data_IF_384104597938
#
_entry.id   IF_384104597938
#
_cell.length_a   1.000
_cell.length_b   1.000
_cell.length_c   1.000
_cell.angle_alpha   90.00
_cell.angle_beta   90.00
_cell.angle_gamma   90.00
#
_symmetry.space_group_name_H-M   'P 1'
#
loop_
_entity.id
_entity.type
_entity.pdbx_description
1 polymer ?
#
# COMPACT_ATOMS: atom_id res chain seq x y z
N UNK A 1 -13.90 17.04 -12.67
CA UNK A 1 -14.52 15.63 -12.56
C UNK A 1 -13.40 14.85 -11.54
N UNK A 2 -14.31 13.98 -10.27
CA UNK A 2 -13.43 13.81 -9.49
C UNK A 2 -13.01 12.41 -9.96
N UNK A 3 -11.69 11.88 -10.70
CA UNK A 3 -11.59 10.64 -10.79
C UNK A 3 -10.89 9.61 -10.02
N UNK A 4 -11.85 8.66 -9.14
CA UNK A 4 -11.81 8.34 -8.19
C UNK A 4 -11.15 6.92 -8.56
N UNK A 5 -11.04 6.42 -9.77
CA UNK A 5 -10.23 5.49 -10.16
C UNK A 5 -9.27 5.91 -11.23
N UNK A 6 -7.73 5.16 -11.38
CA UNK A 6 -6.98 5.62 -12.82
C UNK A 6 -7.51 4.54 -14.05
N UNK A 7 -8.16 4.66 -15.10
CA UNK A 7 -8.70 4.21 -16.22
C UNK A 7 -7.33 3.83 -17.15
N UNK A 8 -6.24 4.66 -17.17
CA UNK A 8 -5.08 4.71 -17.72
C UNK A 8 -4.45 5.39 -17.32
N UNK A 9 -2.77 5.14 -17.86
CA UNK A 9 -1.69 5.51 -17.31
C UNK A 9 -1.62 7.17 -16.75
N UNK A 10 -2.51 7.96 -17.78
CA UNK A 10 -2.20 9.50 -17.68
C UNK A 10 -3.32 9.63 -15.92
N UNK A 11 -4.18 8.76 -15.91
CA UNK A 11 -4.52 9.15 -14.12
C UNK A 11 -4.06 8.74 -13.20
N UNK A 12 -2.67 8.08 -13.35
CA UNK A 12 -1.99 7.26 -11.95
C UNK A 12 -1.14 8.70 -11.03
N UNK A 13 -1.57 8.57 -10.24
CA UNK A 13 -0.88 9.90 -9.35
C UNK A 13 -1.77 10.76 -9.46
N UNK A 14 -3.03 10.94 -10.31
CA UNK A 14 -4.39 11.84 -9.94
C UNK A 14 -5.67 11.51 -9.51
N UNK A 15 -5.83 10.63 -9.92
CA UNK A 15 -7.26 9.58 -9.60
C UNK A 15 -6.46 9.01 -8.24
N UNK A 16 -8.08 9.11 -7.62
CA UNK A 16 -7.84 8.91 -5.83
C UNK A 16 -7.33 7.81 -5.86
N UNK A 17 -7.75 6.69 -6.29
CA UNK A 17 -7.13 5.41 -6.12
C UNK A 17 -6.18 5.07 -7.58
N UNK A 18 -4.93 4.40 -7.83
CA UNK A 18 -4.32 3.94 -8.88
C UNK A 18 -3.75 2.65 -8.41
N UNK A 19 -2.91 1.69 -9.15
CA UNK A 19 -1.82 0.39 -9.25
C UNK A 19 -1.24 1.10 -7.61
N UNK A 20 -0.65 2.06 -7.13
CA UNK A 20 0.34 1.98 -6.68
C UNK A 20 -0.13 2.11 -5.17
N UNK A 21 -1.94 2.62 -5.03
CA UNK A 21 -2.97 2.78 -3.77
C UNK A 21 -2.84 0.70 -3.20
N UNK A 22 -2.68 0.42 -4.03
CA UNK A 22 -2.93 -1.14 -4.10
C UNK A 22 -1.90 -2.04 -3.41
N UNK A 23 -0.66 -1.27 -4.09
CA UNK A 23 0.83 -1.81 -3.01
C UNK A 23 0.76 -1.11 -1.77
N UNK A 24 0.58 0.10 -1.56
CA UNK A 24 0.75 0.63 -0.17
C UNK A 24 -0.56 -0.60 0.83
N UNK A 25 -2.00 -0.54 0.43
CA UNK A 25 -2.51 -1.67 0.97
C UNK A 25 -1.12 -3.06 1.74
N UNK A 26 -0.83 -3.54 0.61
CA UNK A 26 0.26 -3.77 0.97
C UNK A 26 1.16 -4.41 2.14
N UNK A 27 1.43 -2.82 1.42
CA UNK A 27 3.12 -2.45 2.10
C UNK A 27 2.66 -2.08 3.78
N UNK A 28 1.66 -1.81 4.26
CA UNK A 28 1.28 -1.48 5.18
C UNK A 28 0.75 -2.67 6.35
N UNK A 29 0.25 -3.93 5.01
CA UNK A 29 0.21 -5.53 5.97
C UNK A 29 1.23 -5.21 6.21
N UNK A 30 2.32 -5.66 5.73
CA UNK A 30 3.76 -5.88 6.06
C UNK A 30 4.73 -4.95 7.15
N UNK A 31 4.67 -4.10 6.98
CA UNK A 31 5.00 -3.09 7.66
C UNK A 31 4.39 -2.96 9.29
N UNK A 32 3.04 -3.22 9.45
CA UNK A 32 2.32 -3.57 10.76
C UNK A 32 3.14 -4.85 11.11
N UNK A 33 3.33 -6.16 10.98
CA UNK A 33 4.01 -6.92 10.94
C UNK A 33 5.34 -6.82 11.78
N UNK A 34 6.03 -5.78 11.14
CA UNK A 34 7.73 -5.65 11.35
C UNK A 34 7.27 -4.64 12.41
N UNK A 35 6.62 -3.60 12.52
CA UNK A 35 6.98 -2.20 13.26
C UNK A 35 6.14 -3.34 15.08
N UNK A 36 4.71 -4.27 14.79
CA UNK A 36 4.48 -5.07 16.18
C UNK A 36 5.59 -6.07 16.34
N UNK A 37 6.13 -6.78 15.97
CA UNK A 37 7.06 -7.32 16.25
C UNK A 37 8.29 -6.86 16.55
N UNK A 38 8.85 -5.23 16.29
CA UNK A 38 10.04 -5.04 17.00
C UNK A 38 9.36 -4.30 18.38
N UNK A 39 8.19 -3.54 18.42
CA UNK A 39 7.33 -3.38 19.62
C UNK A 39 7.48 -4.60 20.74
N UNK A 40 7.05 -5.65 20.24
CA UNK A 40 7.13 -6.92 21.58
C UNK A 40 8.79 -6.68 21.71
N UNK A 41 9.90 -6.85 20.95
CA UNK A 41 10.72 -6.99 21.46
C UNK A 41 11.39 -5.99 22.25
N UNK A 42 10.49 -4.48 21.78
CA UNK A 42 11.40 -3.51 22.96
C UNK A 42 10.39 -3.12 24.29
N UNK A 43 9.31 -3.79 24.39
CA UNK A 43 8.09 -3.42 25.29
C UNK A 43 8.11 -4.50 26.12
N UNK A 44 8.28 -5.53 25.30
CA UNK A 44 7.68 -7.42 25.73
C UNK A 44 6.54 -7.22 25.82
N UNK A 45 5.25 -6.49 25.35
CA UNK A 45 4.17 -6.78 24.59
C UNK A 45 3.86 -6.31 23.57
N UNK A 46 2.67 -7.13 23.14
CA UNK A 46 1.58 -6.60 21.91
C UNK A 46 1.00 -5.50 22.38
N UNK A 47 1.40 -4.04 21.15
CA UNK A 47 0.72 -3.26 21.56
C UNK A 47 0.19 -1.80 20.35
N UNK A 48 -0.96 -2.76 19.69
CA UNK A 48 -1.32 -2.65 18.55
C UNK A 48 -1.74 -1.34 18.32
N UNK A 49 -2.70 -0.48 19.27
CA UNK A 49 -2.79 0.89 18.71
C UNK A 49 -1.55 1.83 18.31
N UNK A 50 -0.45 1.39 18.94
CA UNK A 50 1.05 2.05 18.60
C UNK A 50 1.48 1.46 17.93
N UNK A 51 1.22 0.47 17.30
CA UNK A 51 1.66 0.03 16.27
C UNK A 51 1.16 0.48 14.69
N UNK A 52 -0.27 0.88 14.83
CA UNK A 52 -1.08 1.29 13.78
C UNK A 52 -0.71 2.46 13.71
N UNK A 53 -0.97 3.42 15.02
CA UNK A 53 -0.38 4.90 14.84
C UNK A 53 0.89 5.39 14.39
N UNK A 54 1.78 4.53 14.04
CA UNK A 54 3.23 4.01 13.52
C UNK A 54 3.19 3.85 12.27
N UNK A 55 2.31 3.04 11.81
CA UNK A 55 1.90 2.49 10.18
C UNK A 55 1.99 4.17 9.45
N UNK A 56 0.70 4.70 10.11
CA UNK A 56 -0.11 5.64 9.69
C UNK A 56 0.80 7.25 9.15
N UNK A 57 1.85 7.10 10.41
CA UNK A 57 3.20 8.23 10.30
C UNK A 57 3.81 7.96 9.09
N UNK A 58 4.11 6.47 9.13
CA UNK A 58 5.12 5.65 8.05
C UNK A 58 4.44 6.06 6.92
N UNK A 59 3.28 6.25 6.85
CA UNK A 59 2.55 6.20 5.39
C UNK A 59 2.48 8.12 5.24
N UNK A 60 2.41 8.64 6.46
CA UNK A 60 2.21 10.54 5.87
C UNK A 60 3.66 10.82 5.81
N UNK A 61 5.06 10.49 6.57
CA UNK A 61 6.20 10.53 5.76
C UNK A 61 6.59 10.04 4.59
N UNK A 62 5.84 8.27 4.07
CA UNK A 62 6.64 8.14 2.63
C UNK A 62 6.04 9.05 1.43
N UNK A 63 4.48 9.35 1.85
CA UNK A 63 4.28 10.20 0.64
C UNK A 63 4.36 11.84 0.47
N UNK A 64 5.10 12.30 1.67
CA UNK A 64 5.74 13.72 1.99
C UNK A 64 7.72 13.18 1.08
N UNK A 65 8.04 12.36 1.35
CA UNK A 65 9.21 11.67 0.47
C UNK A 65 9.42 11.59 -1.03
N UNK A 66 8.26 11.37 -1.08
CA UNK A 66 7.57 10.17 -2.44
C UNK A 66 7.46 11.98 -3.22
N UNK A 67 6.31 12.69 -2.98
CA UNK A 67 6.31 13.90 -3.40
C UNK A 67 7.21 15.28 -3.14
N UNK A 68 8.29 14.96 -2.23
CA UNK A 68 9.34 15.91 -2.76
C UNK A 68 10.76 15.51 -3.21
N UNK A 69 11.19 14.49 -2.60
CA UNK A 69 12.37 13.93 -3.00
C UNK A 69 12.66 13.32 -3.96
N UNK A 70 11.63 12.57 -4.29
CA UNK A 70 11.63 11.26 -5.14
C UNK A 70 11.39 11.98 -6.42
N UNK A 71 10.05 13.11 -6.19
CA UNK A 71 9.62 13.58 -7.37
C UNK A 71 10.98 14.29 -7.89
N UNK A 72 11.83 15.41 -7.44
CA UNK A 72 12.75 16.11 -7.23
C UNK A 72 13.99 15.14 -8.34
N UNK A 73 13.62 14.22 -8.01
CA UNK A 73 15.06 13.20 -8.57
C UNK A 73 14.65 12.38 -9.97
N UNK A 74 13.33 13.03 -10.34
CA UNK A 74 12.41 12.55 -11.27
C UNK A 74 12.38 10.83 -11.24
N UNK A 75 12.47 10.13 -10.30
CA UNK A 75 12.51 8.40 -10.01
C UNK A 75 10.77 8.57 -10.18
N UNK A 76 9.50 9.34 -10.11
CA UNK A 76 8.77 8.94 -9.80
C UNK A 76 7.73 8.61 -11.49
N UNK A 77 6.88 7.72 -11.09
CA UNK A 77 6.18 7.49 -12.13
C UNK A 77 5.41 8.16 -13.04
N UNK A 78 6.04 8.46 -14.34
CA UNK A 78 5.34 9.72 -14.78
C UNK A 78 6.29 11.09 -14.95
N UNK A 79 6.52 10.93 -14.01
CA UNK A 79 7.35 12.48 -13.93
C UNK A 79 6.43 13.82 -13.37
N UNK A 80 5.16 13.17 -12.58
CA UNK A 80 4.20 14.00 -11.56
C UNK A 80 4.16 13.83 -10.28
N UNK A 81 3.27 14.50 -9.45
CA UNK A 81 3.34 14.87 -8.23
C UNK A 81 2.14 13.97 -8.28
N UNK A 82 1.71 13.54 -7.18
CA UNK A 82 0.57 12.69 -6.51
C UNK A 82 -0.49 14.02 -6.61
N UNK A 83 -1.72 14.09 -6.53
CA UNK A 83 -2.86 14.56 -5.81
C UNK A 83 -2.94 14.71 -4.39
N UNK A 84 -3.17 15.74 -3.82
CA UNK A 84 -3.42 15.76 -2.77
C UNK A 84 -4.63 14.73 -1.98
N UNK A 85 -5.68 14.37 -2.86
CA UNK A 85 -6.62 13.23 -2.50
C UNK A 85 -6.00 11.54 -2.42
N UNK A 86 -5.03 11.58 -3.75
CA UNK A 86 -4.20 9.97 -3.92
C UNK A 86 -3.22 10.02 -2.98
N UNK A 87 -2.29 11.03 -2.64
CA UNK A 87 -1.74 10.68 -1.64
C UNK A 87 -2.52 10.22 0.00
N UNK A 88 -3.03 11.37 0.08
CA UNK A 88 -4.27 11.23 1.31
C UNK A 88 -5.10 9.65 1.04
N UNK A 89 -5.28 9.25 -0.07
CA UNK A 89 -5.77 7.78 0.00
C UNK A 89 -4.49 6.38 0.04
N UNK A 90 -3.57 7.31 -0.27
CA UNK A 90 -2.66 5.79 -0.14
C UNK A 90 -1.94 5.53 1.02
N UNK A 91 -1.96 6.70 1.92
CA UNK A 91 -1.97 6.72 3.62
C UNK A 91 -3.33 5.91 4.27
N UNK A 92 -4.30 6.41 3.86
CA UNK A 92 -5.61 5.67 4.13
C UNK A 92 -5.58 3.81 3.99
N UNK A 93 -4.65 3.30 2.52
CA UNK A 93 -4.68 2.03 2.51
C UNK A 93 -3.86 1.51 3.11
N UNK A 94 -2.74 2.33 3.35
CA UNK A 94 -1.10 1.70 4.27
C UNK A 94 -1.88 1.08 5.62
N UNK A 95 -2.49 2.22 6.37
CA UNK A 95 -3.25 2.38 7.56
C UNK A 95 -4.23 0.73 7.33
N UNK A 96 -5.14 0.74 6.46
CA UNK A 96 -6.28 -0.45 6.41
C UNK A 96 -5.33 -1.62 6.20
N UNK A 97 -4.08 -1.64 5.42
CA UNK A 97 -3.35 -2.82 5.40
C UNK A 97 -2.84 -3.40 6.94
N UNK A 98 -2.19 -2.16 7.56
CA UNK A 98 -1.95 -2.67 9.07
C UNK A 98 -3.08 -2.77 9.93
N UNK A 99 -4.35 -2.46 9.67
CA UNK A 99 -5.53 -2.89 10.56
C UNK A 99 -6.07 -4.26 10.35
N UNK A 100 -6.16 -4.90 8.69
CA UNK A 100 -6.58 -6.07 8.62
C UNK A 100 -5.11 -7.07 9.07
N UNK A 101 -3.69 -6.54 8.95
CA UNK A 101 -2.72 -7.63 9.93
C UNK A 101 -3.07 -8.03 10.93
N UNK A 102 -3.39 -6.47 11.65
CA UNK A 102 -3.56 -6.66 13.37
C UNK A 102 -5.13 -7.77 13.57
N UNK A 103 -5.68 -8.28 12.62
CA UNK A 103 -7.29 -8.86 12.74
C UNK A 103 -6.75 -10.19 11.91
N UNK A 104 -5.73 -9.84 11.94
CA UNK A 104 -4.95 -11.60 11.28
C UNK A 104 -4.48 -11.88 12.34
N UNK A 105 -3.22 -11.60 13.18
CA UNK A 105 -3.06 -12.03 14.55
C UNK A 105 -4.01 -12.31 15.87
N UNK A 106 -4.89 -12.02 15.56
CA UNK A 106 -5.89 -12.72 16.63
C UNK A 106 -6.23 -13.93 16.21
N UNK A 107 -6.24 -14.57 15.18
CA UNK A 107 -6.63 -15.75 14.74
C UNK A 107 -5.48 -16.54 15.09
N UNK A 108 -5.97 -17.71 15.26
CA UNK A 108 -5.67 -19.15 15.21
C UNK A 108 -4.34 -19.26 14.28
N UNK A 109 -3.15 -20.02 14.31
CA UNK A 109 -1.74 -19.92 13.26
C UNK A 109 -2.69 -20.51 11.54
N UNK A 110 -3.20 -21.16 11.60
CA UNK A 110 -3.56 -22.28 10.37
C UNK A 110 -4.58 -20.98 9.40
N UNK A 111 -5.69 -20.54 10.41
CA UNK A 111 -6.63 -19.48 9.81
C UNK A 111 -5.95 -17.94 9.73
N UNK A 112 -4.49 -17.30 10.46
CA UNK A 112 -3.84 -16.28 9.81
C UNK A 112 -2.83 -16.78 9.06
N UNK A 113 -2.33 -17.83 8.54
CA UNK A 113 -1.44 -18.33 7.64
C UNK A 113 -2.03 -18.62 6.29
N UNK A 114 -3.72 -19.19 6.28
CA UNK A 114 -4.51 -18.89 5.23
C UNK A 114 -5.18 -17.56 4.47
N UNK A 115 -5.28 -16.95 5.84
CA UNK A 115 -6.22 -15.52 5.08
C UNK A 115 -5.10 -14.53 4.60
N UNK A 116 -3.46 -14.55 5.36
CA UNK A 116 -2.59 -13.86 4.96
C UNK A 116 -2.11 -14.14 3.56
N UNK A 117 -2.20 -15.33 3.23
CA UNK A 117 -1.49 -15.95 1.82
C UNK A 117 -2.43 -14.93 0.65
N UNK A 118 -4.03 -15.74 0.79
CA UNK A 118 -4.68 -15.62 0.67
C UNK A 118 -4.92 -13.70 0.09
N UNK A 119 -4.79 -12.81 1.61
CA UNK A 119 -4.86 -11.91 1.30
C UNK A 119 -3.89 -11.04 -0.07
N UNK A 120 -2.31 -11.80 0.74
CA UNK A 120 -1.48 -11.24 -0.29
C UNK A 120 -1.26 -11.36 -1.83
N UNK A 121 -1.58 -12.92 -1.68
CA UNK A 121 -1.49 -13.26 -3.29
C UNK A 121 -2.90 -12.54 -4.12
N UNK A 122 -4.37 -12.27 -3.30
CA UNK A 122 -4.87 -11.67 -3.52
C UNK A 122 -4.67 -10.17 -4.29
N UNK A 123 -4.20 -9.57 -3.50
CA UNK A 123 -3.65 -7.93 -3.62
C UNK A 123 -2.55 -8.07 -5.08
N UNK A 124 -1.68 -8.89 -5.06
CA UNK A 124 -0.94 -8.88 -5.91
C UNK A 124 -1.42 -9.24 -7.08
N UNK A 125 -2.44 -10.35 -7.49
CA UNK A 125 -2.84 -10.62 -8.71
C UNK A 125 -4.17 -8.95 -9.13
N UNK A 126 -4.24 -9.09 -8.33
CA UNK A 126 -5.48 -7.45 -8.06
C UNK A 126 -4.78 -6.61 -9.07
N UNK A 127 -2.99 -6.14 -8.34
CA UNK A 127 -2.23 -5.20 -8.73
C UNK A 127 -1.77 -5.35 -10.03
N UNK A 128 -1.34 -6.76 -10.41
CA UNK A 128 -1.21 -7.66 -11.93
C UNK A 128 -2.29 -7.24 -12.98
N UNK A 129 -3.00 -7.70 -12.55
CA UNK A 129 -4.47 -7.05 -13.88
C UNK A 129 -4.84 -5.89 -13.78
N UNK A 130 -5.07 -5.04 -12.81
CA UNK A 130 -4.60 -3.86 -13.03
C UNK A 130 -3.60 -2.80 -13.65
N UNK A 131 -2.50 -3.26 -13.36
CA UNK A 131 -0.86 -2.85 -13.73
C UNK A 131 -1.35 -2.89 -15.66
N UNK A 132 -1.50 -4.40 -15.65
CA UNK A 132 -1.63 -4.52 -17.05
C UNK A 132 -3.33 -3.86 -18.49
N UNK A 133 -4.07 -3.92 -17.27
CA UNK A 133 -5.43 -2.76 -18.04
C UNK A 133 -4.94 -1.87 -17.97
N UNK A 134 -4.00 -0.82 -17.46
CA UNK A 134 -3.84 0.50 -17.43
C UNK A 134 -2.31 1.17 -18.16
N UNK A 135 -1.36 0.32 -18.09
CA UNK A 135 0.02 0.38 -18.42
C UNK A 135 0.55 -0.15 -19.54
N UNK A 136 -0.27 -1.77 -19.72
CA UNK A 136 -0.07 -2.47 -20.84
C UNK A 136 1.26 -3.35 -20.06
N UNK A 137 1.50 -3.82 -19.24
CA UNK A 137 2.62 -4.67 -18.40
C UNK A 137 3.22 -5.76 -18.86
N UNK A 138 2.10 -6.69 -19.91
CA UNK A 138 2.28 -7.95 -20.02
C UNK A 138 2.18 -7.69 -22.15
N UNK A 139 2.15 -6.68 -22.47
CA UNK A 139 2.12 -6.93 -24.11
C UNK A 139 3.30 -7.07 -24.59
N UNK A 140 4.74 -6.94 -24.02
CA UNK A 140 5.60 -7.55 -24.67
C UNK A 140 6.01 -9.14 -24.50
N UNK A 141 5.15 -9.72 -23.73
CA UNK A 141 5.24 -11.11 -23.37
C UNK A 141 4.57 -12.24 -24.03
N UNK A 142 3.50 -11.19 -25.20
CA UNK A 142 2.82 -11.85 -26.26
C UNK A 142 3.35 -12.07 -27.33
N UNK A 143 4.31 -12.11 -27.49
CA UNK A 143 5.38 -11.89 -28.91
C UNK A 143 6.18 -13.22 -28.95
#
# INVERSE_FOLDING_TARGET
>A
MNKILAKNKDGISIAAIDFFSFGHLLGGYIEFIIVDALYIVIFGVIVIEISIFTVFLCGVLWEIIENTYLFKRNIKFGYRRDSFLNSSIDVVMLTIGGLFASFCLELNLETFLITSSVFIIGIILLMSIYANKIIDLFRGLSK
#
